data_IF_985674927304
#
_entry.id   IF_985674927304
#
_cell.length_a   1.000
_cell.length_b   1.000
_cell.length_c   1.000
_cell.angle_alpha   90.00
_cell.angle_beta   90.00
_cell.angle_gamma   90.00
#
_symmetry.space_group_name_H-M   'P 1'
#
loop_
_entity.id
_entity.type
_entity.pdbx_description
1 polymer ?
#
# COMPACT_ATOMS: atom_id res chain seq x y z
N UNK A 1 -29.43 -3.49 -48.87
CA UNK A 1 -29.69 -3.01 -47.37
C UNK A 1 -27.83 -3.87 -47.22
N UNK A 2 -26.75 -3.02 -47.20
CA UNK A 2 -25.48 -3.20 -46.71
C UNK A 2 -25.12 -1.56 -45.62
N UNK A 3 -25.73 -1.60 -44.25
CA UNK A 3 -25.17 -0.86 -43.50
C UNK A 3 -25.17 -0.46 -42.42
N UNK A 4 -24.86 -1.87 -41.53
CA UNK A 4 -24.97 -2.39 -40.27
C UNK A 4 -24.33 -2.92 -40.08
N UNK A 5 -22.83 -3.16 -40.56
CA UNK A 5 -21.30 -3.49 -39.15
C UNK A 5 -20.55 -2.59 -38.60
N UNK A 6 -20.56 -1.32 -38.67
CA UNK A 6 -19.36 -0.82 -38.15
C UNK A 6 -19.22 0.20 -36.68
N UNK A 7 -20.47 -0.58 -36.07
CA UNK A 7 -21.19 -0.25 -34.92
C UNK A 7 -20.41 -0.83 -33.69
N UNK A 8 -20.25 -2.43 -33.76
CA UNK A 8 -19.82 -2.96 -32.91
C UNK A 8 -18.05 -2.73 -32.51
N UNK A 9 -17.36 -2.72 -34.02
CA UNK A 9 -15.72 -2.74 -33.40
C UNK A 9 -15.64 -1.72 -32.63
N UNK A 10 -16.44 -0.67 -32.65
CA UNK A 10 -16.23 0.56 -31.60
C UNK A 10 -16.38 0.66 -30.22
N UNK A 11 -17.57 -0.58 -29.51
CA UNK A 11 -17.79 -0.52 -28.83
C UNK A 11 -16.65 -1.54 -27.63
N UNK A 12 -16.13 -2.01 -28.07
CA UNK A 12 -15.43 -3.33 -28.08
C UNK A 12 -13.99 -2.69 -27.92
N UNK A 13 -13.63 -1.67 -28.48
CA UNK A 13 -12.37 -1.10 -28.34
C UNK A 13 -12.24 0.13 -27.18
N UNK A 14 -13.28 0.50 -26.98
CA UNK A 14 -13.11 1.19 -25.43
C UNK A 14 -13.29 0.18 -23.93
N UNK A 15 -13.85 -1.02 -24.14
CA UNK A 15 -13.86 -2.16 -23.27
C UNK A 15 -12.55 -2.57 -22.93
N UNK A 16 -11.69 -2.78 -24.05
CA UNK A 16 -10.21 -3.26 -23.52
C UNK A 16 -9.12 -2.11 -23.26
N UNK A 17 -9.34 -0.97 -23.57
CA UNK A 17 -8.63 0.07 -23.04
C UNK A 17 -8.62 0.68 -21.85
N UNK A 18 -9.92 0.30 -21.08
CA UNK A 18 -10.01 0.30 -19.33
C UNK A 18 -9.31 -0.95 -18.80
N UNK A 19 -8.68 -2.24 -19.49
CA UNK A 19 -8.28 -3.32 -18.55
C UNK A 19 -6.91 -3.82 -18.70
N UNK A 20 -6.02 -2.50 -19.55
CA UNK A 20 -4.47 -2.40 -20.00
C UNK A 20 -4.07 -1.07 -19.35
N UNK A 21 -4.38 -0.66 -18.49
CA UNK A 21 -3.92 0.93 -17.90
C UNK A 21 -4.11 1.26 -16.68
N UNK A 22 -4.07 -0.34 -15.83
CA UNK A 22 -3.91 -0.44 -14.37
C UNK A 22 -2.44 -0.63 -13.85
N UNK A 23 -1.64 0.44 -14.38
CA UNK A 23 0.03 0.79 -14.14
C UNK A 23 0.45 0.92 -12.45
N UNK A 24 0.99 0.33 -12.43
CA UNK A 24 1.73 0.14 -10.94
C UNK A 24 1.99 1.43 -10.03
N UNK A 25 1.06 1.46 -9.22
CA UNK A 25 0.70 2.67 -8.60
C UNK A 25 1.19 3.16 -7.04
N UNK A 26 1.72 3.93 -6.66
CA UNK A 26 2.01 4.42 -4.92
C UNK A 26 1.88 5.08 -4.34
N UNK A 27 1.28 5.27 -2.89
CA UNK A 27 1.57 6.15 -1.96
C UNK A 27 2.48 5.97 -1.29
N UNK A 28 3.17 7.71 -0.68
CA UNK A 28 3.89 7.69 0.27
C UNK A 28 3.33 8.63 1.36
N UNK A 29 3.64 8.18 2.65
CA UNK A 29 3.27 9.21 3.81
C UNK A 29 4.18 9.24 4.95
N UNK A 30 5.11 10.22 4.33
CA UNK A 30 6.52 10.67 5.36
C UNK A 30 6.06 11.46 6.96
N UNK A 31 6.86 11.10 7.57
CA UNK A 31 7.09 11.76 8.78
C UNK A 31 8.24 11.44 10.04
N UNK A 32 8.18 11.89 10.98
CA UNK A 32 9.69 11.36 11.89
C UNK A 32 8.60 10.79 13.27
N UNK A 33 9.32 9.80 13.92
CA UNK A 33 9.62 9.50 15.34
C UNK A 33 10.67 10.23 16.11
N UNK A 34 10.42 11.06 16.97
CA UNK A 34 11.83 11.78 17.38
C UNK A 34 13.51 11.64 16.66
N UNK A 35 12.48 12.78 15.52
CA UNK A 35 13.90 13.45 14.96
C UNK A 35 14.36 12.01 13.67
N UNK A 36 13.94 10.96 14.03
CA UNK A 36 14.27 9.79 12.94
C UNK A 36 12.95 9.69 12.11
N UNK A 37 13.44 9.91 10.64
CA UNK A 37 12.47 9.98 9.16
C UNK A 37 11.70 8.52 9.24
N UNK A 38 10.46 8.33 9.16
CA UNK A 38 9.63 7.31 9.23
C UNK A 38 9.19 7.67 7.68
N UNK A 39 8.93 6.45 6.72
CA UNK A 39 7.78 6.67 5.40
C UNK A 39 6.84 5.26 5.78
N UNK A 40 5.55 5.63 5.47
CA UNK A 40 4.79 4.99 4.94
C UNK A 40 4.48 4.53 3.32
N UNK A 41 4.35 3.61 2.79
CA UNK A 41 4.16 3.41 1.55
C UNK A 41 3.18 2.18 1.18
N UNK A 42 2.00 2.43 0.43
CA UNK A 42 1.19 1.49 -0.46
C UNK A 42 1.63 1.34 -1.84
N UNK A 43 1.89 0.43 -2.56
CA UNK A 43 1.41 -0.13 -3.80
C UNK A 43 0.66 -1.16 -3.91
N UNK A 44 0.04 -0.63 -5.30
CA UNK A 44 -0.88 -1.62 -5.91
C UNK A 44 -0.67 -1.98 -7.71
N UNK A 45 -0.28 -3.11 -7.84
CA UNK A 45 -0.27 -3.70 -9.61
C UNK A 45 -1.88 -4.84 -9.54
N UNK A 46 -2.65 -3.99 -10.44
CA UNK A 46 -3.94 -5.01 -10.47
C UNK A 46 -4.64 -5.52 -8.97
N UNK A 47 -4.33 -6.31 -8.58
CA UNK A 47 -5.19 -7.00 -7.04
C UNK A 47 -3.61 -6.99 -5.79
N UNK A 48 -2.38 -6.59 -6.59
CA UNK A 48 -1.45 -7.38 -5.76
C UNK A 48 -1.10 -5.78 -5.09
N UNK A 49 -1.37 -5.72 -3.48
CA UNK A 49 -1.02 -4.45 -2.76
C UNK A 49 0.21 -5.19 -2.00
N UNK A 50 1.67 -4.14 -2.07
CA UNK A 50 2.47 -3.92 -1.48
C UNK A 50 2.63 -2.93 -0.47
N UNK A 51 2.28 -3.03 1.47
CA UNK A 51 2.99 -1.82 2.46
C UNK A 51 3.91 -1.90 2.63
N UNK A 52 4.58 -1.00 3.03
CA UNK A 52 5.68 -0.75 3.90
C UNK A 52 6.43 0.60 5.05
N UNK A 53 6.95 0.03 6.04
CA UNK A 53 6.70 1.25 6.90
C UNK A 53 8.53 1.39 6.81
N UNK A 54 9.60 1.97 6.33
CA UNK A 54 10.96 2.50 6.75
C UNK A 54 11.12 3.37 7.48
N UNK A 55 12.11 3.22 8.20
CA UNK A 55 13.26 4.46 8.91
C UNK A 55 14.52 4.80 8.44
N UNK A 56 15.25 5.79 8.79
CA UNK A 56 16.55 6.57 8.32
C UNK A 56 17.35 5.44 9.10
N UNK A 57 16.70 5.13 10.51
CA UNK A 57 17.37 4.45 11.84
C UNK A 57 16.91 3.85 12.48
N UNK A 58 17.59 2.42 12.65
CA UNK A 58 17.01 1.29 13.75
C UNK A 58 15.87 1.81 14.43
N UNK A 59 14.79 1.28 14.15
CA UNK A 59 13.53 1.66 15.20
C UNK A 59 13.66 -0.02 16.47
N UNK A 60 13.02 0.65 17.89
CA UNK A 60 12.28 -0.27 18.76
C UNK A 60 11.39 -1.10 17.88
N UNK A 61 10.49 -0.47 17.61
CA UNK A 61 9.34 -1.17 16.96
C UNK A 61 9.01 -1.12 15.50
N UNK A 62 9.04 -1.72 14.25
CA UNK A 62 8.43 -1.49 13.39
C UNK A 62 7.45 -2.42 12.98
N UNK A 63 6.07 -1.98 12.25
CA UNK A 63 5.15 -3.18 11.90
C UNK A 63 4.74 -2.39 10.29
N UNK A 64 3.55 -3.27 9.88
CA UNK A 64 2.74 -2.99 8.43
C UNK A 64 1.96 -3.91 9.02
N UNK A 65 0.33 -3.67 8.69
CA UNK A 65 -0.47 -4.32 8.46
C UNK A 65 -1.53 -3.95 7.10
N UNK A 66 -1.84 -5.08 6.53
CA UNK A 66 -2.87 -5.05 5.31
C UNK A 66 -3.47 -6.16 5.25
N UNK A 67 -4.89 -5.25 4.71
CA UNK A 67 -6.14 -5.25 4.62
C UNK A 67 -6.48 -6.65 6.17
N UNK A 68 -6.21 -6.41 7.23
CA UNK A 68 -6.15 -7.03 8.35
C UNK A 68 -5.15 -8.47 8.18
N UNK A 69 -4.77 -8.65 6.86
CA UNK A 69 -3.48 -9.83 7.09
C UNK A 69 -2.51 -9.39 7.46
N UNK A 70 -1.86 -9.10 8.74
CA UNK A 70 -0.23 -8.96 9.14
C UNK A 70 0.22 -9.96 8.21
N UNK A 71 1.17 -9.68 7.46
CA UNK A 71 2.07 -10.45 7.59
C UNK A 71 3.16 -10.07 8.55
N UNK A 72 3.46 -11.04 9.32
CA UNK A 72 4.51 -10.89 10.35
C UNK A 72 6.01 -11.40 10.00
N UNK A 73 6.84 -10.69 10.51
CA UNK A 73 8.01 -11.04 11.41
C UNK A 73 8.06 -10.02 12.24
N UNK A 74 8.09 -10.53 14.01
CA UNK A 74 8.04 -11.51 14.45
C UNK A 74 7.39 -11.07 15.77
N UNK A 75 6.77 -12.11 16.13
CA UNK A 75 5.99 -11.78 17.66
C UNK A 75 7.50 -12.22 18.76
N UNK A 76 6.89 -11.57 20.24
CA UNK A 76 7.41 -11.96 21.43
C UNK A 76 9.02 -11.28 21.81
N UNK A 77 8.78 -10.05 22.53
CA UNK A 77 9.33 -9.59 23.96
C UNK A 77 11.23 -9.83 23.48
N UNK A 78 11.32 -9.48 22.32
CA UNK A 78 12.94 -9.06 21.71
C UNK A 78 12.77 -7.94 21.01
N UNK A 79 13.65 -6.66 21.50
CA UNK A 79 13.61 -5.64 20.89
C UNK A 79 14.18 -5.93 19.41
N UNK A 80 13.79 -6.24 18.54
CA UNK A 80 13.94 -6.47 17.26
C UNK A 80 14.34 -4.69 16.85
N UNK A 81 15.38 -4.08 16.82
CA UNK A 81 16.00 -3.42 16.11
C UNK A 81 16.13 -3.07 14.28
N UNK A 82 14.94 -2.51 14.19
CA UNK A 82 14.80 -2.79 12.20
C UNK A 82 14.60 -1.89 11.53
N UNK A 83 14.75 -1.40 10.37
CA UNK A 83 14.49 -0.04 9.62
C UNK A 83 13.53 -0.20 9.16
N UNK A 84 12.82 -1.79 8.46
CA UNK A 84 12.49 -1.68 7.60
C UNK A 84 10.74 -2.94 8.01
N UNK A 85 9.94 -2.89 7.70
CA UNK A 85 8.82 -4.08 7.85
C UNK A 85 8.05 -3.59 6.30
N UNK A 86 7.48 -4.92 5.22
CA UNK A 86 6.91 -4.68 4.32
C UNK A 86 6.15 -5.87 4.57
N UNK A 87 4.47 -5.94 3.80
CA UNK A 87 3.82 -7.02 3.75
C UNK A 87 3.38 -7.09 2.05
N UNK A 88 3.13 -7.99 1.43
CA UNK A 88 2.34 -7.93 0.21
C UNK A 88 0.96 -9.01 0.45
N UNK A 89 -0.11 -8.67 -0.08
CA UNK A 89 -1.02 -9.52 -0.72
C UNK A 89 -1.80 -9.33 -2.00
N UNK A 90 -2.15 -9.97 -2.02
CA UNK A 90 -3.24 -10.40 -3.18
C UNK A 90 -4.95 -9.75 -2.85
N UNK A 91 -5.44 -9.13 -3.02
CA UNK A 91 -6.70 -9.20 -2.85
C UNK A 91 -8.05 -9.25 -3.36
N UNK A 92 -8.78 -9.39 -2.68
CA UNK A 92 -9.62 -10.12 -3.81
C UNK A 92 -10.94 -8.51 -4.23
N UNK A 93 -10.65 -7.43 -3.48
CA UNK A 93 -10.99 -6.38 -4.05
C UNK A 93 -9.79 -5.58 -4.54
N UNK A 94 -10.27 -4.08 -5.40
CA UNK A 94 -9.37 -3.39 -5.49
C UNK A 94 -9.08 -2.09 -4.62
N UNK A 95 -9.91 -3.03 -3.10
CA UNK A 95 -9.90 -1.77 -2.38
C UNK A 95 -9.04 -2.24 -1.26
N UNK A 96 -7.91 -1.60 -0.67
CA UNK A 96 -7.03 -2.02 0.38
C UNK A 96 -7.23 -0.90 1.37
N UNK A 97 -6.28 -1.53 2.54
CA UNK A 97 -6.32 -0.16 3.71
C UNK A 97 -4.77 -1.06 4.24
N UNK A 98 -3.72 0.05 4.62
CA UNK A 98 -2.66 -0.55 5.38
C UNK A 98 -2.40 0.23 6.93
N UNK A 99 -1.97 0.02 7.32
CA UNK A 99 -1.16 0.68 8.95
C UNK A 99 0.26 0.65 9.30
N UNK A 100 0.37 1.67 9.64
CA UNK A 100 2.29 1.47 9.44
C UNK A 100 2.60 1.72 10.92
N UNK A 101 3.59 1.42 11.54
CA UNK A 101 4.07 1.72 12.94
C UNK A 101 5.31 1.99 12.86
N UNK A 102 6.35 2.88 13.28
CA UNK A 102 7.39 2.72 13.90
C UNK A 102 7.89 3.72 15.24
N UNK A 103 8.63 2.69 16.27
CA UNK A 103 8.52 3.43 17.54
C UNK A 103 9.68 2.91 18.32
N UNK A 104 10.69 3.78 18.83
CA UNK A 104 12.07 3.68 19.00
C UNK A 104 11.99 4.12 20.66
N UNK A 105 10.76 4.16 21.38
CA UNK A 105 11.09 4.21 23.15
C UNK A 105 11.68 5.47 23.15
N UNK A 106 11.56 6.77 22.28
CA UNK A 106 12.63 7.69 22.74
C UNK A 106 11.16 9.28 22.16
N UNK A 107 9.99 8.72 22.66
CA UNK A 107 9.03 10.35 22.19
C UNK A 107 7.97 9.59 21.12
N UNK A 108 7.16 10.28 20.66
CA UNK A 108 6.25 9.81 19.57
C UNK A 108 6.48 9.12 18.59
N UNK A 109 5.51 8.39 18.03
CA UNK A 109 5.16 7.31 17.60
C UNK A 109 5.13 7.82 15.89
N UNK A 110 5.96 7.01 15.12
CA UNK A 110 5.17 7.38 13.51
C UNK A 110 3.96 6.02 13.55
N UNK A 111 2.85 6.60 13.24
CA UNK A 111 1.55 5.86 13.04
C UNK A 111 0.83 6.59 11.99
N UNK A 112 0.54 5.72 10.92
CA UNK A 112 -0.07 6.29 9.32
C UNK A 112 -0.79 5.29 9.15
N UNK A 113 -2.07 5.77 8.04
CA UNK A 113 -2.87 4.87 7.37
C UNK A 113 -2.96 5.30 5.92
N UNK A 114 -3.09 4.19 4.85
CA UNK A 114 -3.37 4.43 3.80
C UNK A 114 -3.76 3.90 2.91
N UNK A 115 -5.16 4.40 2.72
CA UNK A 115 -6.43 3.42 2.06
C UNK A 115 -5.98 3.71 0.12
N UNK A 116 -6.59 2.65 0.30
CA UNK A 116 -6.99 2.53 -1.67
C UNK A 116 -8.39 2.67 -1.88
N UNK A 117 -8.94 2.99 -2.36
CA UNK A 117 -10.25 2.91 -2.83
C UNK A 117 -11.28 3.40 -4.17
N UNK A 118 -11.97 2.78 -4.81
CA UNK A 118 -12.57 3.62 -6.07
C UNK A 118 -11.13 3.84 -7.44
N UNK A 119 -10.01 3.57 -7.24
CA UNK A 119 -9.14 4.06 -7.89
C UNK A 119 -7.89 5.53 -7.58
N UNK A 120 -8.47 5.58 -5.92
CA UNK A 120 -7.56 6.73 -5.38
C UNK A 120 -7.12 6.20 -4.45
N UNK A 121 -5.70 7.13 -3.82
CA UNK A 121 -5.38 6.64 -2.28
C UNK A 121 -6.03 8.27 -1.52
N UNK A 122 -5.79 7.63 -0.54
CA UNK A 122 -6.27 8.48 0.80
C UNK A 122 -5.06 8.08 2.20
N UNK A 123 -5.52 9.21 3.34
CA UNK A 123 -4.45 9.03 4.34
C UNK A 123 -5.86 8.99 5.10
N UNK A 124 -5.31 8.62 5.85
CA UNK A 124 -6.43 8.78 7.58
C UNK A 124 -5.75 9.29 8.57
#
# INVERSE_FOLDING_TARGET
MKKKKYLAALLFSVGLISTLSMSASAHTVVGSCNNIRCEAVLNIVGKSFRAGTYADKLMANISVTLDGKNEWWIDRDEQNLEKEAYVKATITSLDAWSTHHADNNRGDAFNRGIGYKNGSFYKR
#
